data_IF_231086524976
#
_entry.id   IF_231086524976
#
_cell.length_a   1.000
_cell.length_b   1.000
_cell.length_c   1.000
_cell.angle_alpha   90.00
_cell.angle_beta   90.00
_cell.angle_gamma   90.00
#
_symmetry.space_group_name_H-M   'P 1'
#
loop_
_entity.id
_entity.type
_entity.pdbx_description
1 polymer ?
#
# COMPACT_ATOMS: atom_id res chain seq x y z
N UNK A 1 -21.84 -48.34 -5.88
CA UNK A 1 -21.26 -49.51 -6.73
C UNK A 1 -22.82 -49.73 -6.78
N UNK A 2 -23.58 -50.19 -5.80
CA UNK A 2 -24.96 -51.00 -5.93
C UNK A 2 -26.03 -50.22 -6.65
N UNK A 3 -26.45 -49.42 -6.25
CA UNK A 3 -27.08 -48.40 -6.68
C UNK A 3 -27.19 -47.85 -7.83
N UNK A 4 -25.88 -47.80 -8.53
CA UNK A 4 -25.98 -47.37 -10.09
C UNK A 4 -25.56 -48.63 -11.03
N UNK A 5 -25.51 -49.49 -10.30
CA UNK A 5 -25.95 -50.76 -11.67
C UNK A 5 -27.30 -51.16 -11.50
N UNK A 6 -27.89 -51.07 -10.26
CA UNK A 6 -29.65 -51.34 -10.28
C UNK A 6 -30.04 -50.62 -11.44
N UNK A 7 -29.73 -49.08 -11.13
CA UNK A 7 -30.21 -47.57 -12.03
C UNK A 7 -30.12 -48.30 -13.79
N UNK A 8 -28.95 -49.22 -14.21
CA UNK A 8 -28.43 -49.18 -15.32
C UNK A 8 -29.43 -50.61 -15.67
N UNK A 9 -29.47 -51.61 -15.05
CA UNK A 9 -30.34 -52.93 -15.40
C UNK A 9 -31.63 -52.28 -15.67
N UNK A 10 -32.34 -51.41 -14.75
CA UNK A 10 -33.56 -50.65 -15.00
C UNK A 10 -33.66 -50.08 -16.01
N UNK A 11 -32.45 -49.65 -16.47
CA UNK A 11 -32.73 -48.40 -17.62
C UNK A 11 -32.54 -49.70 -18.99
N UNK A 12 -31.83 -50.70 -19.11
CA UNK A 12 -31.55 -51.92 -19.84
C UNK A 12 -33.04 -52.69 -20.23
N UNK A 13 -33.82 -52.51 -18.87
CA UNK A 13 -35.18 -54.03 -18.88
C UNK A 13 -36.08 -52.66 -19.82
N UNK A 14 -36.25 -51.69 -19.51
CA UNK A 14 -37.24 -50.79 -19.96
C UNK A 14 -37.03 -50.24 -21.56
N UNK A 15 -35.67 -50.04 -21.95
CA UNK A 15 -35.22 -50.20 -23.31
C UNK A 15 -35.65 -51.52 -24.06
N UNK A 16 -35.45 -52.32 -23.72
CA UNK A 16 -35.57 -53.75 -24.26
C UNK A 16 -36.64 -53.84 -24.38
N UNK A 17 -38.04 -53.97 -23.17
CA UNK A 17 -38.98 -53.56 -23.37
C UNK A 17 -39.80 -52.57 -24.55
N UNK A 18 -39.52 -51.62 -24.78
CA UNK A 18 -40.40 -50.59 -25.21
C UNK A 18 -39.65 -50.95 -26.96
N UNK A 19 -38.66 -51.76 -26.74
CA UNK A 19 -38.09 -52.38 -28.22
C UNK A 19 -38.70 -53.57 -28.77
N UNK A 20 -39.18 -54.59 -27.71
CA UNK A 20 -40.16 -54.98 -28.35
C UNK A 20 -41.49 -54.87 -28.13
N UNK A 21 -42.02 -54.13 -27.61
CA UNK A 21 -43.25 -53.10 -28.06
C UNK A 21 -43.11 -52.67 -29.23
N UNK A 22 -41.84 -52.06 -29.75
CA UNK A 22 -42.32 -51.62 -31.11
C UNK A 22 -42.05 -52.63 -32.08
N UNK A 23 -41.13 -53.53 -31.80
CA UNK A 23 -40.97 -54.70 -33.11
C UNK A 23 -42.47 -54.78 -32.64
N UNK A 24 -43.53 -55.84 -32.15
CA UNK A 24 -44.43 -56.31 -32.12
C UNK A 24 -45.36 -55.43 -32.52
N UNK A 25 -45.61 -53.80 -32.37
CA UNK A 25 -46.49 -52.97 -32.96
C UNK A 25 -45.95 -52.99 -34.80
N UNK A 26 -44.70 -53.12 -34.69
CA UNK A 26 -44.17 -53.00 -36.37
C UNK A 26 -44.17 -54.23 -36.89
N UNK A 27 -44.41 -55.60 -36.36
CA UNK A 27 -45.05 -56.83 -36.74
C UNK A 27 -46.37 -56.70 -37.09
N UNK A 28 -46.97 -56.27 -36.39
CA UNK A 28 -48.59 -56.51 -36.45
C UNK A 28 -49.11 -55.08 -37.85
N UNK A 29 -48.33 -54.05 -37.56
CA UNK A 29 -48.90 -53.07 -38.86
C UNK A 29 -48.19 -53.72 -40.00
N UNK A 30 -47.03 -54.34 -39.98
CA UNK A 30 -46.61 -55.02 -41.02
C UNK A 30 -46.98 -56.11 -41.84
N UNK A 31 -47.69 -56.86 -41.17
CA UNK A 31 -48.39 -58.07 -41.63
C UNK A 31 -50.04 -57.59 -41.94
N UNK A 32 -50.84 -56.63 -41.44
CA UNK A 32 -51.79 -55.97 -41.66
C UNK A 32 -51.75 -55.53 -42.77
N UNK A 33 -50.41 -54.50 -43.40
CA UNK A 33 -50.25 -54.00 -44.67
C UNK A 33 -50.06 -54.74 -45.81
N UNK A 34 -49.19 -56.19 -45.68
CA UNK A 34 -48.80 -56.54 -46.81
C UNK A 34 -49.87 -57.08 -47.21
N UNK A 35 -51.18 -57.26 -46.89
CA UNK A 35 -52.64 -58.01 -47.35
C UNK A 35 -53.02 -56.89 -47.76
N UNK A 36 -52.49 -55.71 -48.56
CA UNK A 36 -53.11 -54.71 -49.50
C UNK A 36 -52.66 -54.79 -50.63
N UNK A 37 -52.73 -55.33 -51.34
CA UNK A 37 -51.78 -55.56 -52.82
C UNK A 37 -51.65 -54.01 -53.18
N UNK A 38 -50.63 -53.21 -53.20
CA UNK A 38 -50.22 -51.94 -53.81
C UNK A 38 -48.39 -52.31 -53.66
N UNK A 39 -47.95 -52.53 -54.46
CA UNK A 39 -46.39 -52.72 -54.65
C UNK A 39 -45.33 -51.54 -54.63
N UNK A 40 -45.96 -50.20 -54.56
CA UNK A 40 -45.36 -48.74 -54.66
C UNK A 40 -45.18 -48.60 -53.02
N UNK A 41 -46.60 -49.20 -52.51
CA UNK A 41 -46.57 -48.92 -50.96
C UNK A 41 -45.56 -49.43 -50.24
N UNK A 42 -45.20 -50.82 -50.44
CA UNK A 42 -43.71 -51.69 -50.09
C UNK A 42 -42.28 -51.08 -50.07
N UNK A 43 -41.85 -50.42 -51.17
CA UNK A 43 -40.72 -49.70 -51.15
C UNK A 43 -40.48 -48.84 -50.46
N UNK A 44 -41.71 -47.79 -50.31
CA UNK A 44 -41.88 -46.33 -49.70
C UNK A 44 -41.70 -46.78 -48.16
N UNK A 45 -42.53 -47.76 -47.95
CA UNK A 45 -42.27 -48.05 -46.09
C UNK A 45 -40.77 -48.77 -45.82
N UNK A 46 -40.64 -49.50 -47.19
CA UNK A 46 -38.89 -50.15 -46.79
C UNK A 46 -37.94 -49.01 -45.94
N UNK A 47 -38.14 -48.37 -47.29
CA UNK A 47 -37.45 -46.93 -47.08
C UNK A 47 -37.48 -46.34 -45.66
N UNK A 48 -38.33 -46.03 -45.20
CA UNK A 48 -38.76 -45.07 -44.08
C UNK A 48 -38.31 -45.90 -43.11
N UNK A 49 -38.17 -47.31 -42.69
CA UNK A 49 -37.86 -48.16 -42.07
C UNK A 49 -36.26 -48.17 -41.68
N UNK A 50 -35.63 -48.21 -42.76
CA UNK A 50 -34.37 -47.88 -42.66
C UNK A 50 -33.65 -46.51 -42.35
N UNK A 51 -34.57 -45.70 -42.60
CA UNK A 51 -33.75 -44.52 -42.09
C UNK A 51 -34.67 -44.18 -40.77
N UNK A 52 -35.68 -44.73 -39.89
CA UNK A 52 -35.41 -44.81 -38.19
C UNK A 52 -34.46 -45.61 -37.97
N UNK A 53 -34.64 -46.60 -38.34
CA UNK A 53 -33.58 -47.62 -37.62
C UNK A 53 -32.08 -46.82 -37.83
N UNK A 54 -31.77 -46.23 -39.11
CA UNK A 54 -30.36 -44.86 -39.06
C UNK A 54 -30.54 -44.15 -37.77
N UNK A 55 -31.59 -43.78 -37.94
CA UNK A 55 -31.69 -42.18 -36.98
C UNK A 55 -31.86 -42.76 -35.29
N UNK A 56 -32.02 -43.49 -34.99
CA UNK A 56 -32.17 -44.49 -33.77
C UNK A 56 -30.90 -44.94 -33.25
N UNK A 57 -30.12 -45.53 -34.23
CA UNK A 57 -28.58 -45.71 -33.96
C UNK A 57 -28.20 -45.16 -33.63
N UNK A 58 -27.96 -43.56 -35.00
CA UNK A 58 -27.39 -42.44 -34.61
C UNK A 58 -27.27 -41.43 -33.36
N UNK A 59 -28.40 -41.29 -32.64
CA UNK A 59 -28.94 -40.84 -31.28
C UNK A 59 -28.80 -41.77 -30.40
N UNK A 60 -28.43 -43.53 -30.58
CA UNK A 60 -28.15 -44.16 -29.75
C UNK A 60 -27.02 -44.12 -29.23
N UNK A 61 -25.99 -44.14 -30.37
CA UNK A 61 -24.33 -43.95 -30.61
C UNK A 61 -24.00 -42.61 -30.01
N UNK A 62 -24.62 -41.33 -30.22
CA UNK A 62 -24.87 -40.23 -29.42
C UNK A 62 -24.78 -40.09 -28.43
N UNK A 63 -25.96 -41.21 -27.26
CA UNK A 63 -26.50 -40.50 -25.73
C UNK A 63 -25.23 -41.61 -25.49
N UNK A 64 -24.36 -43.00 -25.87
CA UNK A 64 -23.60 -43.36 -25.63
C UNK A 64 -22.18 -42.99 -25.49
N UNK A 65 -21.49 -42.45 -26.19
CA UNK A 65 -20.43 -41.48 -26.58
C UNK A 65 -20.52 -40.29 -25.44
N UNK A 66 -21.47 -39.46 -25.17
CA UNK A 66 -21.75 -38.67 -24.29
C UNK A 66 -21.91 -39.85 -22.69
N UNK A 67 -22.27 -40.50 -22.38
CA UNK A 67 -22.48 -41.20 -21.48
C UNK A 67 -20.75 -41.94 -20.72
N UNK A 68 -20.23 -42.35 -22.09
CA UNK A 68 -18.87 -42.37 -22.15
C UNK A 68 -17.88 -41.68 -21.50
N UNK A 69 -17.85 -40.01 -22.08
CA UNK A 69 -17.12 -39.65 -21.63
C UNK A 69 -17.40 -38.88 -20.76
N UNK A 70 -18.66 -38.74 -19.99
CA UNK A 70 -18.92 -38.17 -18.90
C UNK A 70 -18.46 -39.24 -17.93
N UNK A 71 -18.88 -40.58 -17.60
CA UNK A 71 -18.43 -41.24 -16.60
C UNK A 71 -16.61 -41.30 -16.48
N UNK A 72 -15.73 -40.91 -17.80
CA UNK A 72 -14.33 -41.13 -17.67
C UNK A 72 -14.02 -39.52 -17.37
N UNK A 73 -14.79 -38.54 -17.59
CA UNK A 73 -14.06 -37.38 -16.35
C UNK A 73 -14.85 -37.54 -15.07
N UNK A 74 -15.69 -38.01 -14.86
CA UNK A 74 -16.25 -38.57 -13.92
C UNK A 74 -14.99 -39.50 -12.80
N UNK A 75 -14.79 -39.97 -13.77
CA UNK A 75 -13.23 -41.32 -13.31
C UNK A 75 -12.41 -40.62 -12.55
N UNK A 76 -11.88 -39.55 -13.61
CA UNK A 76 -10.15 -38.74 -13.45
C UNK A 76 -11.09 -37.54 -12.51
N UNK A 77 -11.62 -36.83 -12.14
CA UNK A 77 -12.73 -36.24 -11.08
C UNK A 77 -12.21 -37.07 -10.01
N UNK A 78 -12.34 -37.97 -9.85
CA UNK A 78 -12.74 -38.98 -8.46
C UNK A 78 -11.33 -39.05 -8.32
N UNK A 79 -10.27 -39.43 -9.25
CA UNK A 79 -8.87 -39.69 -8.62
C UNK A 79 -8.42 -37.80 -8.02
N UNK A 80 -8.56 -37.40 -9.02
CA UNK A 80 -7.96 -35.97 -8.59
C UNK A 80 -8.22 -35.46 -7.18
N UNK A 81 -9.83 -35.54 -6.95
CA UNK A 81 -10.78 -35.08 -5.86
C UNK A 81 -9.34 -36.22 -4.82
N UNK A 82 -9.44 -37.52 -4.66
CA UNK A 82 -9.06 -38.29 -4.13
C UNK A 82 -7.10 -38.01 -3.45
N UNK A 83 -6.12 -37.85 -4.57
CA UNK A 83 -5.28 -37.13 -4.37
C UNK A 83 -5.26 -35.53 -3.75
N UNK A 84 -6.16 -34.79 -4.10
CA UNK A 84 -6.42 -33.88 -3.28
C UNK A 84 -6.53 -34.11 -1.54
N UNK A 85 -7.01 -34.58 -1.20
CA UNK A 85 -7.54 -35.45 -0.27
C UNK A 85 -6.44 -35.44 0.64
N UNK A 86 -5.54 -36.41 0.04
CA UNK A 86 -4.71 -37.28 0.76
C UNK A 86 -3.65 -36.09 0.97
N UNK A 87 -3.31 -35.37 -0.11
CA UNK A 87 -2.23 -33.94 -0.07
C UNK A 87 -3.07 -32.81 1.24
N UNK A 88 -4.12 -32.41 1.33
CA UNK A 88 -4.77 -31.71 2.27
C UNK A 88 -4.52 -32.71 3.65
N UNK A 89 -5.13 -33.83 3.73
CA UNK A 89 -4.50 -34.37 5.34
C UNK A 89 -3.01 -34.35 5.80
N UNK A 90 -2.54 -34.88 4.84
CA UNK A 90 -1.04 -34.51 4.55
C UNK A 90 -0.41 -33.49 5.42
N UNK A 91 -1.28 -32.25 4.36
CA UNK A 91 -0.73 -30.52 5.24
C UNK A 91 -1.29 -30.15 6.10
N UNK A 92 -2.70 -30.85 6.81
CA UNK A 92 -3.25 -30.78 7.82
C UNK A 92 -2.68 -31.49 9.21
N UNK A 93 -2.06 -32.74 8.68
CA UNK A 93 -1.13 -33.34 9.81
C UNK A 93 -0.03 -32.61 9.86
N UNK A 94 0.68 -32.11 8.99
CA UNK A 94 1.50 -31.47 9.58
C UNK A 94 1.83 -30.08 9.93
N UNK A 95 0.75 -29.24 9.93
CA UNK A 95 0.60 -28.18 9.90
C UNK A 95 0.13 -28.29 11.85
N UNK A 96 -0.90 -29.21 12.41
CA UNK A 96 -1.30 -29.47 13.48
C UNK A 96 0.14 -29.79 14.22
N UNK A 97 1.23 -30.96 13.56
CA UNK A 97 2.04 -31.05 14.64
C UNK A 97 3.23 -29.84 14.46
N UNK A 98 3.19 -29.05 13.88
CA UNK A 98 4.21 -27.83 13.88
C UNK A 98 3.40 -26.60 15.13
N UNK A 99 2.01 -26.25 14.74
CA UNK A 99 1.56 -26.03 15.86
C UNK A 99 1.74 -26.34 17.24
N UNK A 100 1.53 -27.36 17.78
CA UNK A 100 2.07 -28.27 18.88
C UNK A 100 3.38 -28.18 19.32
N UNK A 101 4.37 -28.33 18.06
CA UNK A 101 5.53 -28.21 18.41
C UNK A 101 5.80 -26.46 18.96
N UNK A 102 5.28 -25.64 18.39
CA UNK A 102 5.40 -24.65 18.74
C UNK A 102 4.38 -23.94 19.69
N UNK A 103 3.38 -24.52 20.03
CA UNK A 103 2.78 -24.39 21.39
C UNK A 103 3.49 -25.00 22.79
N UNK A 104 4.32 -25.85 22.18
CA UNK A 104 5.23 -26.17 23.91
C UNK A 104 6.74 -25.57 23.67
N UNK A 105 6.98 -25.10 22.87
CA UNK A 105 8.02 -23.94 22.49
C UNK A 105 7.74 -22.75 23.59
N UNK A 106 6.56 -22.11 22.74
CA UNK A 106 5.70 -21.19 23.92
C UNK A 106 5.78 -21.34 25.51
N UNK A 107 4.84 -22.27 25.58
CA UNK A 107 5.13 -22.48 26.80
C UNK A 107 6.37 -22.97 28.08
N UNK A 108 6.99 -23.13 26.89
CA UNK A 108 8.53 -23.83 28.06
C UNK A 108 9.40 -22.38 27.71
N UNK A 109 9.35 -21.38 26.71
CA UNK A 109 10.23 -20.36 26.98
C UNK A 109 8.89 -19.16 28.60
N UNK A 110 7.58 -19.41 28.64
CA UNK A 110 6.79 -18.61 29.69
C UNK A 110 7.69 -19.36 30.99
N UNK A 111 7.23 -20.32 31.24
CA UNK A 111 7.90 -20.82 32.11
C UNK A 111 9.54 -20.68 32.53
N UNK A 112 10.25 -20.71 31.23
CA UNK A 112 11.97 -20.27 31.72
C UNK A 112 11.55 -18.92 32.35
N UNK A 113 10.72 -18.38 31.73
CA UNK A 113 11.02 -16.62 31.75
C UNK A 113 9.92 -16.53 33.74
N UNK A 114 8.93 -17.40 33.54
CA UNK A 114 8.81 -17.45 35.20
C UNK A 114 9.24 -17.36 35.83
N UNK A 115 10.19 -18.78 35.71
CA UNK A 115 11.52 -19.04 36.28
C UNK A 115 12.26 -17.88 36.75
N UNK A 116 12.83 -17.33 36.07
CA UNK A 116 13.71 -16.40 35.86
C UNK A 116 13.09 -15.04 36.57
N UNK A 117 12.40 -15.01 36.46
CA UNK A 117 11.44 -13.75 36.88
C UNK A 117 11.31 -14.27 38.26
N UNK A 118 11.10 -15.29 39.34
CA UNK A 118 10.98 -15.49 40.16
C UNK A 118 12.45 -15.54 41.13
N UNK A 119 13.60 -16.02 40.03
CA UNK A 119 14.94 -15.85 40.58
C UNK A 119 15.36 -14.69 41.13
N UNK A 120 15.07 -13.78 39.91
CA UNK A 120 15.47 -12.72 40.50
C UNK A 120 14.57 -11.82 41.38
N UNK A 121 13.41 -11.89 41.39
CA UNK A 121 12.52 -11.64 42.80
C UNK A 121 13.18 -12.09 44.10
N UNK A 122 13.40 -13.43 43.49
CA UNK A 122 14.77 -13.93 45.47
C UNK A 122 15.50 -13.10 45.68
N UNK A 123 16.31 -12.96 44.58
CA UNK A 123 17.83 -12.42 45.24
C UNK A 123 17.46 -10.63 45.42
N UNK A 124 16.60 -10.26 44.71
CA UNK A 124 16.14 -8.50 45.59
C UNK A 124 15.16 -8.97 46.74
N UNK A 125 14.71 -9.79 46.93
CA UNK A 125 14.43 -9.77 48.73
C UNK A 125 15.06 -10.11 49.69
N UNK A 126 16.76 -10.06 49.40
CA UNK A 126 17.75 -10.35 49.98
C UNK A 126 18.23 -8.99 50.55
N UNK A 127 17.32 -7.89 50.20
CA UNK A 127 17.94 -6.51 50.04
C UNK A 127 19.49 -6.34 50.66
N UNK A 128 20.43 -7.02 49.44
CA UNK A 128 21.60 -6.80 49.71
C UNK A 128 21.65 -5.58 48.63
N UNK A 129 20.69 -5.12 47.87
CA UNK A 129 21.30 -4.17 46.60
C UNK A 129 20.01 -3.26 47.10
N UNK A 130 20.05 -1.52 47.40
CA UNK A 130 18.99 -0.76 47.52
C UNK A 130 18.04 -0.33 46.50
N UNK A 131 17.03 -0.90 46.42
CA UNK A 131 15.78 -0.56 45.88
C UNK A 131 16.16 -0.01 44.34
N UNK A 132 15.96 1.39 44.33
CA UNK A 132 16.22 2.46 43.16
C UNK A 132 17.48 1.88 42.05
N UNK A 133 18.24 0.86 42.50
CA UNK A 133 19.44 0.41 41.73
C UNK A 133 19.36 -0.96 41.21
N UNK A 134 17.72 -1.51 41.74
CA UNK A 134 17.51 -3.29 41.49
C UNK A 134 17.43 -3.07 39.67
N UNK A 135 17.86 -2.20 38.69
CA UNK A 135 17.86 -2.60 37.11
C UNK A 135 19.42 -3.03 36.70
N UNK A 136 19.36 -3.69 35.87
CA UNK A 136 20.21 -4.62 34.96
C UNK A 136 21.29 -3.72 34.84
N UNK A 137 21.40 -1.99 34.23
CA UNK A 137 22.55 -1.47 34.41
C UNK A 137 23.18 -0.86 35.10
N UNK A 138 22.80 -0.49 36.26
CA UNK A 138 23.19 -0.41 37.88
C UNK A 138 24.17 -1.49 38.07
N UNK A 139 23.29 -2.94 38.19
CA UNK A 139 24.10 -3.72 38.71
C UNK A 139 25.14 -4.25 38.03
N UNK A 140 25.01 -4.35 36.65
CA UNK A 140 26.37 -4.48 35.69
C UNK A 140 27.63 -3.37 36.03
N UNK A 141 27.02 -2.06 36.12
CA UNK A 141 28.17 -0.85 36.53
C UNK A 141 28.33 -1.55 37.93
N UNK A 142 28.13 -1.78 38.94
CA UNK A 142 28.74 -2.54 40.63
C UNK A 142 29.12 -3.26 39.99
N UNK A 143 28.94 -4.40 39.77
CA UNK A 143 29.75 -5.75 39.23
C UNK A 143 31.16 -5.20 38.64
N UNK A 144 30.77 -4.27 37.80
CA UNK A 144 32.33 -3.83 37.47
C UNK A 144 33.18 -3.05 37.78
N UNK A 145 32.87 -1.76 38.63
CA UNK A 145 33.41 -0.92 39.86
C UNK A 145 34.24 -2.03 40.85
N UNK A 146 33.40 -3.45 41.45
CA UNK A 146 34.05 -4.17 42.23
C UNK A 146 35.40 -5.16 41.18
N UNK A 147 34.88 -5.43 40.09
CA UNK A 147 35.95 -6.47 39.36
C UNK A 147 37.09 -5.85 39.04
N UNK A 148 37.32 -4.48 38.46
CA UNK A 148 38.12 -3.29 38.82
C UNK A 148 38.69 -2.71 39.93
N UNK A 149 38.39 -3.07 40.89
CA UNK A 149 38.49 -2.78 42.41
C UNK A 149 38.67 -0.69 42.49
N UNK A 150 37.64 -0.21 41.76
CA UNK A 150 37.51 0.92 42.21
C UNK A 150 36.73 1.72 43.14
N UNK A 151 35.99 0.51 43.84
CA UNK A 151 34.88 0.46 44.68
C UNK A 151 35.37 -0.39 46.18
N UNK A 152 35.28 -0.43 47.10
CA UNK A 152 35.56 -1.42 48.24
C UNK A 152 33.66 -2.16 48.91
N UNK A 153 32.73 -0.79 48.48
CA UNK A 153 31.56 -1.63 49.28
C UNK A 153 30.28 -1.07 48.38
N UNK A 154 29.59 -1.29 48.40
CA UNK A 154 28.04 -0.78 47.74
C UNK A 154 28.01 0.35 48.44
N UNK A 155 27.65 1.46 49.10
CA UNK A 155 27.61 2.33 49.36
C UNK A 155 28.56 3.42 48.22
N UNK A 156 29.70 3.09 47.94
CA UNK A 156 30.75 3.68 47.45
C UNK A 156 30.37 3.81 45.62
N UNK A 157 29.58 2.08 45.41
CA UNK A 157 29.62 2.01 44.40
C UNK A 157 28.15 2.96 43.85
N UNK A 158 27.18 2.64 44.99
CA UNK A 158 25.97 3.90 44.55
C UNK A 158 26.25 5.42 44.50
N UNK A 159 27.10 5.66 45.19
CA UNK A 159 28.07 7.24 45.06
C UNK A 159 28.29 7.56 43.98
N UNK A 160 29.32 6.69 42.92
CA UNK A 160 30.13 6.79 42.18
C UNK A 160 28.96 6.82 40.82
N UNK A 161 27.95 5.42 40.95
CA UNK A 161 27.14 5.26 40.01
C UNK A 161 26.23 6.55 39.87
N UNK A 162 26.09 7.06 40.63
CA UNK A 162 25.25 8.17 40.71
C UNK A 162 25.95 9.87 39.77
N UNK A 163 26.84 9.59 40.56
CA UNK A 163 28.13 10.88 40.18
C UNK A 163 28.06 10.72 38.87
N UNK A 164 28.31 9.55 38.05
CA UNK A 164 29.22 9.31 36.52
C UNK A 164 27.51 8.81 36.01
N UNK A 165 26.22 8.88 36.73
CA UNK A 165 24.92 9.44 35.79
C UNK A 165 25.05 10.92 35.23
N UNK A 166 24.71 11.57 37.01
CA UNK A 166 24.86 12.90 36.68
C UNK A 166 25.73 13.80 35.77
N UNK A 167 26.93 13.00 35.34
CA UNK A 167 27.99 13.71 34.25
C UNK A 167 27.39 13.53 32.96
N UNK A 168 27.04 11.84 32.78
CA UNK A 168 25.95 11.77 31.02
C UNK A 168 25.00 12.74 31.26
N UNK A 169 24.37 13.39 32.03
CA UNK A 169 23.24 13.94 32.12
C UNK A 169 23.54 15.81 31.84
N UNK A 170 24.55 15.71 32.65
CA UNK A 170 25.59 17.11 31.95
C UNK A 170 25.66 17.32 30.38
N UNK A 171 26.54 16.14 30.27
CA UNK A 171 26.84 16.13 28.98
C UNK A 171 26.27 15.95 27.99
N UNK A 172 25.05 15.12 28.32
CA UNK A 172 23.86 15.44 27.13
C UNK A 172 22.99 17.27 27.04
N UNK A 173 23.19 17.52 28.35
CA UNK A 173 23.07 19.15 28.39
C UNK A 173 23.66 19.93 27.99
N UNK A 174 25.03 19.94 27.76
CA UNK A 174 25.80 20.64 27.34
C UNK A 174 26.05 20.39 25.39
N UNK A 175 25.75 19.14 25.16
CA UNK A 175 25.31 19.01 23.23
C UNK A 175 23.85 19.70 22.97
N UNK A 176 23.10 19.84 23.84
CA UNK A 176 21.98 20.82 23.70
C UNK A 176 22.24 22.29 23.96
N UNK A 177 23.16 22.41 23.98
CA UNK A 177 23.64 23.91 24.55
C UNK A 177 24.47 24.04 22.74
N UNK A 178 25.44 23.24 22.92
CA UNK A 178 25.99 23.18 21.51
C UNK A 178 25.42 23.62 20.33
N UNK A 179 24.25 22.66 20.12
CA UNK A 179 23.32 23.20 19.04
C UNK A 179 22.50 23.99 18.46
N UNK A 180 21.85 24.80 20.21
CA UNK A 180 21.42 25.95 20.46
C UNK A 180 22.89 26.99 19.89
N UNK A 181 23.80 27.38 20.19
CA UNK A 181 24.80 28.17 19.75
C UNK A 181 24.89 27.93 18.59
N UNK A 182 25.28 26.42 17.89
CA UNK A 182 25.30 26.78 16.29
C UNK A 182 24.08 27.73 15.58
N UNK A 183 23.05 27.12 16.19
CA UNK A 183 21.59 27.95 15.56
C UNK A 183 21.96 29.71 16.36
N UNK A 184 22.24 29.89 16.82
CA UNK A 184 22.09 31.34 16.89
C UNK A 184 23.37 31.88 16.91
N UNK A 185 24.74 31.10 16.36
CA UNK A 185 25.44 31.99 15.04
C UNK A 185 24.71 31.59 13.73
N UNK A 186 24.18 31.31 13.08
CA UNK A 186 23.90 30.93 11.97
C UNK A 186 22.81 31.93 11.88
N UNK A 187 22.11 32.24 12.88
CA UNK A 187 21.06 33.23 12.83
C UNK A 187 21.62 34.65 12.69
N UNK A 188 22.57 35.21 13.35
CA UNK A 188 23.75 36.14 13.60
C UNK A 188 24.25 36.53 11.86
N UNK A 189 25.13 35.32 11.61
CA UNK A 189 25.38 35.53 10.12
C UNK A 189 24.34 35.92 9.15
N UNK A 190 22.83 35.06 9.31
CA UNK A 190 22.24 35.70 8.35
C UNK A 190 21.33 37.15 8.02
N UNK A 191 21.45 37.12 9.64
CA UNK A 191 21.13 38.97 10.04
C UNK A 191 22.10 39.84 9.53
N UNK A 192 23.56 39.54 9.60
CA UNK A 192 24.53 40.84 9.18
C UNK A 192 24.40 41.03 7.69
N UNK A 193 24.28 39.57 7.24
CA UNK A 193 24.18 39.81 5.47
C UNK A 193 22.88 40.74 5.15
N UNK A 194 21.50 40.34 6.06
CA UNK A 194 20.45 40.75 5.75
C UNK A 194 20.61 42.66 5.78
N UNK A 195 21.33 43.10 6.98
CA UNK A 195 21.86 44.25 7.26
C UNK A 195 22.63 45.03 6.33
N UNK A 196 23.81 44.00 6.00
CA UNK A 196 24.68 44.66 4.70
C UNK A 196 23.64 44.98 3.40
N UNK A 197 22.54 44.16 2.87
CA UNK A 197 21.59 44.28 1.83
C UNK A 197 20.85 45.36 2.25
N UNK A 198 20.52 45.78 3.20
CA UNK A 198 19.61 46.81 3.31
C UNK A 198 20.67 48.39 3.63
N UNK A 199 21.70 48.29 3.54
CA UNK A 199 22.62 49.37 4.15
C UNK A 199 22.80 49.75 2.75
N UNK A 200 23.32 49.03 1.28
CA UNK A 200 23.03 49.20 0.10
C UNK A 200 21.90 49.73 -0.85
N UNK A 201 20.85 48.93 -0.13
CA UNK A 201 19.59 49.36 -0.51
C UNK A 201 19.03 50.99 -0.15
N UNK A 202 19.58 51.30 1.27
CA UNK A 202 19.64 52.62 1.72
C UNK A 202 20.73 53.68 0.82
N UNK A 203 21.59 53.01 0.70
CA UNK A 203 22.67 53.89 -0.27
C UNK A 203 22.38 54.53 -2.12
N UNK A 204 21.42 53.41 -2.50
CA UNK A 204 20.93 53.36 -3.61
C UNK A 204 19.77 54.50 -4.05
N UNK A 205 19.44 54.53 -2.39
CA UNK A 205 17.87 55.24 -2.39
C UNK A 205 18.60 56.69 -2.22
N UNK A 206 19.24 57.10 -1.43
CA UNK A 206 20.24 58.39 -1.03
C UNK A 206 20.52 58.65 -2.53
N UNK A 207 21.16 57.93 -3.21
CA UNK A 207 21.32 58.32 -4.75
C UNK A 207 20.68 58.87 -5.32
N UNK A 208 19.29 57.99 -5.72
CA UNK A 208 17.99 58.47 -5.90
C UNK A 208 17.49 59.51 -6.02
N UNK A 209 17.29 59.74 -4.71
CA UNK A 209 16.82 61.17 -4.12
C UNK A 209 17.70 62.48 -4.48
N UNK A 210 19.13 62.56 -4.64
CA UNK A 210 19.97 63.24 -4.44
C UNK A 210 20.17 63.63 -6.41
N UNK A 211 19.81 62.66 -7.31
CA UNK A 211 19.32 62.57 -8.43
C UNK A 211 18.29 63.23 -8.40
N UNK A 212 17.03 62.93 -7.60
CA UNK A 212 15.98 63.60 -8.11
C UNK A 212 15.71 64.79 -7.25
N UNK A 213 16.44 65.36 -6.26
CA UNK A 213 16.75 67.10 -6.10
C UNK A 213 17.05 67.62 -7.02
N UNK A 214 18.77 67.20 -7.43
CA UNK A 214 19.13 67.96 -8.52
C UNK A 214 18.43 68.39 -9.50
N UNK A 215 17.23 67.19 -10.65
CA UNK A 215 16.35 67.67 -11.60
C UNK A 215 15.47 68.55 -11.15
N UNK A 216 15.01 68.39 -9.33
CA UNK A 216 14.10 69.67 -9.61
C UNK A 216 14.68 70.90 -8.95
N UNK A 217 15.92 70.86 -8.84
CA UNK A 217 16.41 72.41 -8.73
C UNK A 217 16.75 72.56 -10.25
N UNK A 218 17.07 72.09 -11.42
CA UNK A 218 17.14 72.21 -13.05
C UNK A 218 15.44 72.61 -13.40
N UNK A 219 14.77 71.96 -12.75
CA UNK A 219 13.14 72.86 -13.41
C UNK A 219 13.13 73.91 -13.28
N UNK A 220 12.98 74.24 -11.40
CA UNK A 220 13.25 75.41 -10.92
C UNK A 220 14.02 76.69 -11.81
N UNK A 221 14.85 76.12 -11.82
CA UNK A 221 16.01 76.96 -12.80
C UNK A 221 15.39 77.36 -14.14
N UNK A 222 14.71 76.79 -14.79
CA UNK A 222 14.41 76.64 -16.36
C UNK A 222 13.27 77.52 -16.16
N UNK A 223 12.12 77.40 -15.09
CA UNK A 223 11.17 77.92 -14.86
C UNK A 223 11.46 79.49 -14.79
N UNK A 224 12.43 80.09 -13.86
CA UNK A 224 12.80 81.23 -13.96
C UNK A 224 13.20 81.88 -15.13
N UNK A 225 13.97 80.90 -15.82
CA UNK A 225 14.36 81.24 -17.76
C UNK A 225 12.97 81.47 -18.38
N UNK A 226 12.16 80.47 -18.38
CA UNK A 226 10.78 80.93 -18.80
C UNK A 226 10.13 81.97 -18.76
N UNK A 227 9.68 82.39 -17.12
CA UNK A 227 9.12 83.48 -16.45
C UNK A 227 9.68 84.77 -17.12
N UNK A 228 11.68 84.63 -17.05
CA UNK A 228 11.95 86.05 -17.24
C UNK A 228 11.56 86.26 -19.28
N UNK A 229 11.57 84.90 -20.35
CA UNK A 229 11.09 85.16 -22.02
C UNK A 229 9.64 85.47 -22.09
N UNK A 230 9.20 85.14 -20.97
CA UNK A 230 7.30 85.62 -20.85
C UNK A 230 7.34 87.24 -20.88
N UNK A 231 8.33 87.56 -19.42
CA UNK A 231 7.69 89.34 -19.31
C UNK A 231 8.75 89.64 -20.78
N UNK A 232 9.67 89.34 -21.11
CA UNK A 232 10.09 90.14 -22.44
C UNK A 232 9.50 90.03 -23.92
N UNK A 233 8.59 88.87 -24.19
CA UNK A 233 7.62 88.59 -25.00
C UNK A 233 6.44 89.38 -25.01
N UNK A 234 5.54 89.54 -23.71
CA UNK A 234 4.81 90.45 -23.60
C UNK A 234 4.98 91.64 -23.76
N UNK A 235 6.28 92.43 -23.21
CA UNK A 235 6.71 93.62 -23.47
C UNK A 235 6.48 94.18 -24.76
N UNK A 236 7.70 93.31 -25.70
CA UNK A 236 8.18 92.87 -27.25
C UNK A 236 6.36 93.17 -27.69
N UNK A 237 5.85 92.17 -27.09
CA UNK A 237 4.09 92.21 -27.87
C UNK A 237 3.41 93.89 -27.53
N UNK A 238 3.50 94.47 -26.75
CA UNK A 238 3.41 95.80 -26.43
C UNK A 238 3.93 96.97 -26.84
N UNK A 239 4.89 96.85 -27.51
CA UNK A 239 5.75 97.72 -27.96
C UNK A 239 5.14 97.53 -29.87
N UNK A 240 5.27 96.35 -30.23
CA UNK A 240 4.32 96.61 -31.34
C UNK A 240 3.12 96.48 -31.89
N UNK A 241 1.93 96.12 -30.68
CA UNK A 241 0.86 97.40 -30.64
C UNK A 241 0.97 98.07 -30.36
N UNK A 242 1.89 99.36 -30.29
CA UNK A 242 2.03 100.81 -30.04
C UNK A 242 2.62 101.07 -31.57
N UNK A 243 3.55 100.47 -31.53
CA UNK A 243 4.21 100.84 -33.09
C UNK A 243 3.09 100.82 -34.40
N UNK A 244 2.15 99.87 -34.15
CA UNK A 244 1.57 99.19 -35.48
C UNK A 244 0.13 100.32 -35.29
N UNK A 245 -0.63 100.58 -34.00
CA UNK A 245 -1.45 101.68 -33.34
C UNK A 245 -0.58 103.33 -34.25
N UNK A 246 0.31 103.55 -34.37
CA UNK A 246 0.77 105.26 -34.44
C UNK A 246 1.22 105.35 -36.01
N UNK A 247 1.54 103.60 -36.69
CA UNK A 247 1.40 103.68 -38.15
C UNK A 247 0.36 103.86 -38.40
N UNK A 248 -1.02 103.59 -38.32
CA UNK A 248 -2.20 103.63 -39.05
C UNK A 248 -3.02 105.08 -38.67
N UNK A 249 -1.94 105.88 -37.79
CA UNK A 249 -2.21 107.89 -38.26
C UNK A 249 -1.55 108.32 -39.23
#
# INVERSE_FOLDING_TARGET
GAIAAVIVAIATFFIIGILEIFIGIFHGAFYTWLTEENGENILLVSLSVITFGAIFLGLSYSGYEEARKNYEANLQAQKHNEECRKANNAIQIQSKQKVELLTQEIAHANDVLTRTLNTLKSYYQTNTIYEKFQSLVPVVMFNEYFASGRVKNLPEAYDRYEQESRLDLILTKLDDIITRLDRIENNQYMLANELRKISSSIDNLCSAVDSQTAKLQQISDNQEITNYYERINAINTSYMAWVTFNRKR
#
